data_IF_886864412972
#
_entry.id   IF_886864412972
#
_cell.length_a   1.000
_cell.length_b   1.000
_cell.length_c   1.000
_cell.angle_alpha   90.00
_cell.angle_beta   90.00
_cell.angle_gamma   90.00
#
_symmetry.space_group_name_H-M   'P 1'
#
loop_
_entity.id
_entity.type
_entity.pdbx_description
1 polymer ?
#
# COMPACT_ATOMS: atom_id res chain seq x y z
N UNK A 1 -2.11 1.46 -8.76
CA UNK A 1 -3.82 0.44 -8.08
C UNK A 1 -3.35 1.06 -6.62
N UNK A 2 -4.21 1.54 -5.69
CA UNK A 2 -4.30 1.88 -4.40
C UNK A 2 -4.75 0.98 -3.39
N UNK A 3 -3.89 0.34 -2.26
CA UNK A 3 -4.41 -0.61 -1.41
C UNK A 3 -4.00 0.09 0.07
N UNK A 4 -5.13 -0.04 0.78
CA UNK A 4 -5.15 0.41 2.38
C UNK A 4 -5.72 -0.40 2.96
N UNK A 5 -4.63 -1.01 4.41
CA UNK A 5 -4.95 -1.93 5.17
C UNK A 5 -5.44 -1.23 6.04
N UNK A 6 -6.65 -1.01 6.60
CA UNK A 6 -7.42 -0.73 7.87
C UNK A 6 -6.86 -1.30 9.29
N UNK A 7 -5.11 -0.60 10.15
CA UNK A 7 -5.16 -1.21 11.53
C UNK A 7 -6.05 -0.72 12.39
N UNK A 8 -5.79 -1.18 13.66
CA UNK A 8 -6.33 -0.73 14.60
C UNK A 8 -6.05 -1.17 16.06
N UNK A 9 -6.33 -0.96 17.51
CA UNK A 9 -5.69 -1.81 18.49
C UNK A 9 -6.38 -3.14 18.65
N UNK A 10 -6.18 -4.02 18.53
CA UNK A 10 -6.01 -5.50 18.50
C UNK A 10 -6.26 -6.45 17.39
N UNK A 11 -6.08 -5.99 16.35
CA UNK A 11 -6.50 -6.64 14.87
C UNK A 11 -4.94 -7.84 15.22
N UNK A 12 -5.48 -8.81 14.51
CA UNK A 12 -4.29 -9.94 14.04
C UNK A 12 -3.64 -9.04 13.42
N UNK A 13 -2.39 -9.99 13.51
CA UNK A 13 -0.84 -8.79 13.21
C UNK A 13 -0.80 -9.64 11.97
N UNK A 14 -1.11 -10.84 11.92
CA UNK A 14 -0.72 -11.50 10.63
C UNK A 14 -1.71 -11.72 9.24
N UNK A 15 -2.76 -11.27 9.71
CA UNK A 15 -3.89 -10.96 9.01
C UNK A 15 -3.22 -9.37 8.12
N UNK A 16 -2.75 -8.57 9.41
CA UNK A 16 -2.43 -7.25 8.76
C UNK A 16 -1.36 -7.45 7.66
N UNK A 17 -0.37 -7.76 8.44
CA UNK A 17 1.05 -7.96 7.90
C UNK A 17 1.26 -8.98 6.63
N UNK A 18 0.27 -9.91 6.46
CA UNK A 18 0.37 -10.67 5.17
C UNK A 18 0.12 -10.17 3.74
N UNK A 19 -0.78 -9.70 3.78
CA UNK A 19 -1.51 -9.28 2.67
C UNK A 19 -1.03 -7.27 2.28
N UNK A 20 -0.26 -7.37 3.27
CA UNK A 20 0.59 -5.93 3.11
C UNK A 20 1.72 -6.33 2.46
N UNK A 21 2.83 -7.03 2.55
CA UNK A 21 4.06 -7.84 2.09
C UNK A 21 3.89 -8.27 0.70
N UNK A 22 2.00 -8.91 0.60
CA UNK A 22 2.80 -9.50 -0.58
C UNK A 22 2.05 -8.72 -1.70
N UNK A 23 1.16 -7.24 -1.69
CA UNK A 23 1.11 -6.53 -2.37
C UNK A 23 2.39 -5.56 -2.54
N UNK A 24 3.41 -4.98 -1.83
CA UNK A 24 4.18 -4.13 -1.52
C UNK A 24 5.55 -5.04 -2.25
N UNK A 25 5.43 -6.28 -2.21
CA UNK A 25 6.22 -7.24 -3.10
C UNK A 25 5.93 -7.27 -4.64
N UNK A 26 4.42 -7.44 -5.30
CA UNK A 26 4.38 -7.42 -5.82
C UNK A 26 4.22 -6.28 -6.55
N UNK A 27 4.27 -5.22 -6.01
CA UNK A 27 3.96 -3.37 -6.53
C UNK A 27 5.76 -3.58 -7.23
N UNK A 28 6.36 -3.81 -6.47
CA UNK A 28 8.10 -4.33 -6.33
C UNK A 28 8.67 -4.81 -8.01
N UNK A 29 8.42 -6.11 -7.66
CA UNK A 29 8.58 -7.01 -8.39
C UNK A 29 7.53 -6.61 -9.99
N UNK A 30 6.64 -6.45 -10.27
CA UNK A 30 6.31 -5.40 -11.32
C UNK A 30 6.48 -4.50 -11.96
N UNK A 31 7.32 -3.16 -10.74
CA UNK A 31 8.11 -1.73 -11.20
C UNK A 31 9.11 -2.24 -11.77
N UNK A 32 9.89 -3.34 -11.33
CA UNK A 32 11.33 -4.12 -11.73
C UNK A 32 11.11 -4.69 -13.75
N UNK A 33 10.39 -5.29 -13.55
CA UNK A 33 9.83 -6.26 -14.89
C UNK A 33 9.28 -4.98 -15.67
N UNK A 34 9.06 -3.93 -15.89
CA UNK A 34 8.21 -2.88 -16.39
C UNK A 34 9.49 -1.75 -16.95
N UNK A 35 10.11 -2.10 -15.94
CA UNK A 35 12.02 -1.36 -16.58
C UNK A 35 12.63 -1.87 -17.54
N UNK A 36 12.70 -3.43 -16.91
CA UNK A 36 13.38 -4.00 -18.20
C UNK A 36 12.85 -4.61 -19.53
N UNK A 37 11.40 -4.39 -19.65
CA UNK A 37 10.80 -4.29 -21.05
C UNK A 37 10.98 -3.10 -21.54
N UNK A 38 10.87 -1.63 -21.01
CA UNK A 38 11.62 -0.33 -20.92
C UNK A 38 13.03 -0.63 -22.13
N UNK A 39 13.53 -0.77 -21.16
CA UNK A 39 15.17 -1.33 -21.32
C UNK A 39 15.26 -2.33 -23.17
N UNK A 40 14.69 -3.32 -23.00
CA UNK A 40 14.80 -4.40 -24.09
C UNK A 40 13.86 -3.31 -25.62
N UNK A 41 13.00 -2.28 -25.26
CA UNK A 41 12.24 -2.07 -26.33
C UNK A 41 13.29 -0.35 -26.21
N UNK A 42 14.03 0.16 -27.06
CA UNK A 42 14.65 1.09 -27.16
C UNK A 42 14.29 2.85 -27.22
N UNK A 43 12.82 2.81 -27.16
CA UNK A 43 11.97 4.34 -26.79
C UNK A 43 12.68 5.14 -26.36
N UNK A 44 13.11 6.15 -26.74
CA UNK A 44 13.60 7.68 -26.30
C UNK A 44 12.36 7.81 -26.52
N UNK A 45 11.44 7.88 -24.87
CA UNK A 45 10.88 8.98 -24.64
C UNK A 45 11.24 9.31 -23.40
N UNK A 46 12.06 10.41 -23.37
CA UNK A 46 12.25 11.25 -21.79
C UNK A 46 11.51 12.13 -21.09
N UNK A 47 10.14 11.97 -21.58
CA UNK A 47 9.00 12.70 -20.58
C UNK A 47 8.03 11.60 -20.11
N UNK A 48 8.03 10.88 -20.02
CA UNK A 48 7.60 10.07 -18.60
C UNK A 48 7.24 10.69 -17.09
N UNK A 49 6.94 11.72 -17.10
CA UNK A 49 5.95 12.40 -15.84
C UNK A 49 4.83 11.82 -16.15
N UNK A 50 4.74 10.40 -15.89
CA UNK A 50 3.46 9.78 -15.99
C UNK A 50 3.34 9.24 -14.21
N UNK A 51 1.84 9.32 -13.91
CA UNK A 51 1.81 8.84 -12.39
C UNK A 51 2.83 7.86 -11.99
N UNK A 52 3.81 7.96 -10.55
CA UNK A 52 4.63 7.20 -10.03
C UNK A 52 3.22 5.92 -9.39
N UNK A 53 4.06 4.78 -10.03
CA UNK A 53 4.03 3.90 -9.20
C UNK A 53 3.11 2.94 -9.64
N UNK A 54 3.24 1.45 -9.61
CA UNK A 54 2.17 0.77 -10.32
C UNK A 54 1.40 0.35 -9.17
N UNK A 55 1.37 0.84 -7.94
CA UNK A 55 0.68 0.76 -7.21
C UNK A 55 1.13 1.98 -6.16
N UNK A 56 0.60 1.56 -4.74
CA UNK A 56 0.99 2.07 -3.48
C UNK A 56 0.18 0.88 -2.12
N UNK A 57 0.85 0.85 -1.35
CA UNK A 57 -0.30 -0.02 -0.27
C UNK A 57 0.66 0.79 1.02
N UNK A 58 -0.48 0.75 2.24
CA UNK A 58 -0.18 1.83 2.93
C UNK A 58 -1.05 1.17 4.28
N UNK A 59 -0.51 1.14 5.79
CA UNK A 59 -1.32 1.19 6.59
C UNK A 59 -2.06 2.34 6.91
N UNK A 60 -3.26 2.29 7.27
CA UNK A 60 -3.92 3.65 7.63
C UNK A 60 -5.16 2.94 8.97
N UNK A 61 -5.31 4.20 9.64
CA UNK A 61 -6.50 4.54 10.72
C UNK A 61 -7.66 5.26 10.39
N UNK A 62 -8.96 4.70 11.44
CA UNK A 62 -9.64 5.72 10.79
C UNK A 62 -9.62 7.39 11.82
N UNK A 63 -8.37 7.60 12.76
CA UNK A 63 -8.12 8.63 12.87
C UNK A 63 -6.99 8.91 13.44
N UNK A 64 -6.29 10.05 13.42
CA UNK A 64 -4.75 10.45 13.67
C UNK A 64 -3.89 9.94 14.69
N UNK A 65 -2.97 8.51 14.44
CA UNK A 65 -2.58 8.16 15.51
C UNK A 65 -0.66 7.61 14.75
N UNK A 66 -0.15 7.39 15.37
CA UNK A 66 1.41 7.20 15.03
C UNK A 66 1.26 5.63 14.57
N UNK A 67 1.06 4.73 15.48
CA UNK A 67 1.09 3.66 15.86
C UNK A 67 -0.57 2.48 16.24
N UNK A 68 -0.70 1.71 15.80
CA UNK A 68 -1.34 0.33 16.87
C UNK A 68 -0.83 -0.46 17.18
N UNK A 69 -1.48 -0.89 18.78
CA UNK A 69 -0.94 -2.40 19.10
C UNK A 69 -1.83 -3.45 18.65
N UNK A 70 -1.16 -4.46 18.17
CA UNK A 70 -2.25 -5.80 17.46
C UNK A 70 -2.34 -6.31 18.82
N UNK A 71 -3.23 -7.74 18.42
CA UNK A 71 -3.66 -8.34 19.58
C UNK A 71 -2.64 -9.10 20.23
N UNK A 72 -1.55 -9.94 19.76
CA UNK A 72 -0.11 -10.49 20.21
C UNK A 72 0.90 -9.21 20.66
N UNK A 73 0.70 -8.02 20.99
CA UNK A 73 1.37 -6.86 21.33
C UNK A 73 2.29 -6.85 20.13
N UNK A 74 2.38 -6.77 18.96
CA UNK A 74 3.41 -6.35 17.68
C UNK A 74 2.60 -4.47 17.86
N UNK A 75 3.79 -3.99 17.55
CA UNK A 75 3.23 -2.06 17.15
C UNK A 75 3.87 -1.69 15.75
N UNK A 76 2.80 -1.52 15.53
CA UNK A 76 2.55 -1.37 14.18
C UNK A 76 2.37 0.30 13.61
N UNK A 77 3.50 1.02 12.91
CA UNK A 77 3.34 2.21 12.51
C UNK A 77 2.40 2.59 11.79
N UNK A 78 1.55 4.17 11.48
CA UNK A 78 0.75 4.12 10.74
C UNK A 78 1.19 5.09 9.84
N UNK A 79 1.11 5.22 8.19
CA UNK A 79 0.82 6.02 7.08
C UNK A 79 0.39 6.90 7.37
N UNK A 80 -1.45 7.48 7.55
CA UNK A 80 -1.99 8.24 7.34
C UNK A 80 -3.47 7.75 8.04
N UNK A 81 -4.55 9.05 7.82
CA UNK A 81 -5.23 8.30 7.99
C UNK A 81 -6.42 7.94 6.61
N UNK A 82 -7.79 6.73 6.87
CA UNK A 82 -7.82 6.22 5.43
C UNK A 82 -9.15 7.45 5.06
N UNK A 83 -8.91 7.47 4.18
CA UNK A 83 -9.73 9.17 3.15
C UNK A 83 -11.06 8.74 3.29
N UNK A 84 -11.72 9.85 2.82
CA UNK A 84 -13.26 9.73 2.71
C UNK A 84 -13.87 9.10 1.81
N UNK A 85 -14.87 7.70 1.28
CA UNK A 85 -15.01 6.90 0.54
C UNK A 85 -15.18 7.66 -0.85
N UNK A 86 -15.34 8.97 -1.26
CA UNK A 86 -15.88 9.62 -2.26
C UNK A 86 -14.58 10.47 -2.95
N UNK A 87 -13.66 10.47 -2.29
CA UNK A 87 -12.79 11.49 -2.04
C UNK A 87 -11.61 10.52 -3.10
N UNK A 88 -10.88 11.69 -3.73
CA UNK A 88 -9.94 11.17 -5.13
C UNK A 88 -8.78 10.18 -4.56
N UNK A 89 -8.44 10.36 -3.19
CA UNK A 89 -7.45 9.64 -2.69
C UNK A 89 -7.90 8.47 -1.88
N UNK A 90 -9.11 7.85 -2.39
CA UNK A 90 -9.58 6.55 -1.60
C UNK A 90 -8.77 5.55 -2.08
N UNK A 91 -8.78 4.47 -1.27
CA UNK A 91 -8.26 3.11 -1.81
C UNK A 91 -9.21 2.90 -3.10
N UNK A 92 -8.26 1.68 -4.14
CA UNK A 92 -8.85 0.71 -5.04
C UNK A 92 -9.79 -0.41 -4.29
N UNK A 93 -9.01 -0.63 -3.06
CA UNK A 93 -8.95 -1.92 -2.13
C UNK A 93 -8.50 -1.84 -1.01
N UNK A 94 -9.66 -1.90 0.23
CA UNK A 94 -9.71 -1.81 1.48
C UNK A 94 -9.38 -3.15 2.26
N UNK A 95 -8.47 -3.33 2.80
CA UNK A 95 -8.75 -4.83 3.51
C UNK A 95 -8.63 -4.41 5.30
N UNK A 96 -9.55 -5.37 5.68
CA UNK A 96 -9.97 -5.16 7.00
C UNK A 96 -9.48 -6.50 7.52
N UNK A 97 -8.47 -6.33 8.61
CA UNK A 97 -7.87 -7.86 8.68
C UNK A 97 -8.74 -8.09 9.81
N UNK A 98 -8.83 -9.52 10.36
CA UNK A 98 -9.47 -10.16 11.37
C UNK A 98 -9.05 -9.22 13.36
#
# INVERSE_FOLDING_TARGET
MNVDVLVYDGFDELDGIGPYEVFDYAFGFASENRAKRDEGNGSLDETADGPSGLGRIRYVTLDESEAVTASHGTRVGVDGVLPDPTATAAPDLLVVPG
#
